data_IF_549516781859
#
_entry.id   IF_549516781859
#
_cell.length_a   1.000
_cell.length_b   1.000
_cell.length_c   1.000
_cell.angle_alpha   90.00
_cell.angle_beta   90.00
_cell.angle_gamma   90.00
#
_symmetry.space_group_name_H-M   'P 1'
#
loop_
_entity.id
_entity.type
_entity.pdbx_description
1 polymer ?
#
# COMPACT_ATOMS: atom_id res chain seq x y z
N UNK A 1 -10.09 -3.61 -48.07
CA UNK A 1 -9.73 -4.54 -46.41
C UNK A 1 -10.35 -3.57 -45.31
N UNK A 2 -11.17 -4.03 -45.02
CA UNK A 2 -11.62 -3.50 -43.54
C UNK A 2 -13.09 -4.36 -42.35
N UNK A 3 -12.35 -4.84 -41.85
CA UNK A 3 -13.36 -6.12 -41.17
C UNK A 3 -13.86 -5.11 -39.79
N UNK A 4 -14.86 -4.74 -39.73
CA UNK A 4 -16.02 -4.72 -38.87
C UNK A 4 -16.22 -5.84 -37.87
N UNK A 5 -15.27 -5.39 -36.47
CA UNK A 5 -15.84 -6.26 -35.35
C UNK A 5 -17.11 -5.85 -34.46
N UNK A 6 -18.09 -6.46 -34.72
CA UNK A 6 -19.39 -6.24 -34.08
C UNK A 6 -19.38 -6.72 -32.33
N UNK A 7 -19.43 -5.76 -31.39
CA UNK A 7 -19.48 -6.06 -30.07
C UNK A 7 -20.94 -6.28 -29.42
N UNK A 8 -21.73 -7.39 -29.73
CA UNK A 8 -23.06 -7.34 -29.21
C UNK A 8 -23.18 -7.57 -27.64
N UNK A 9 -23.92 -6.40 -27.17
CA UNK A 9 -23.97 -6.55 -25.49
C UNK A 9 -24.97 -7.25 -25.07
N UNK A 10 -25.16 -8.51 -24.79
CA UNK A 10 -26.56 -9.34 -23.92
C UNK A 10 -26.63 -8.80 -23.27
N UNK A 11 -27.77 -8.00 -22.87
CA UNK A 11 -29.14 -7.48 -21.75
C UNK A 11 -29.87 -8.68 -21.88
N UNK A 12 -29.35 -9.05 -20.32
CA UNK A 12 -30.15 -10.01 -19.73
C UNK A 12 -31.30 -9.16 -18.95
N UNK A 13 -31.95 -9.27 -18.55
CA UNK A 13 -33.22 -8.52 -17.80
C UNK A 13 -34.14 -9.61 -17.01
N UNK A 14 -33.68 -9.43 -15.86
CA UNK A 14 -34.22 -10.54 -14.47
C UNK A 14 -34.94 -10.38 -13.72
N UNK A 15 -36.56 -10.56 -13.61
CA UNK A 15 -37.47 -9.77 -13.24
C UNK A 15 -37.70 -10.74 -11.64
N UNK A 16 -37.76 -10.49 -10.62
CA UNK A 16 -37.79 -10.62 -9.33
C UNK A 16 -38.85 -9.94 -8.64
N UNK A 17 -39.97 -10.29 -8.22
CA UNK A 17 -41.08 -9.53 -7.57
C UNK A 17 -41.29 -8.30 -7.45
N UNK A 18 -41.66 -7.65 -8.60
CA UNK A 18 -41.54 -6.33 -8.79
C UNK A 18 -40.98 -5.20 -9.02
N UNK A 19 -39.66 -5.65 -8.68
CA UNK A 19 -38.30 -4.83 -8.53
C UNK A 19 -37.75 -5.02 -9.98
N UNK A 20 -37.18 -4.32 -10.96
CA UNK A 20 -36.69 -4.17 -12.13
C UNK A 20 -35.18 -4.14 -11.48
N UNK A 21 -34.23 -4.84 -12.08
CA UNK A 21 -32.87 -5.29 -12.14
C UNK A 21 -32.23 -4.89 -13.35
N UNK A 22 -31.21 -3.73 -13.29
CA UNK A 22 -30.83 -3.57 -14.60
C UNK A 22 -28.85 -3.92 -14.01
N UNK A 23 -28.67 -5.33 -14.56
CA UNK A 23 -27.58 -5.53 -14.76
C UNK A 23 -26.38 -5.36 -15.59
N UNK A 24 -25.59 -4.63 -16.05
CA UNK A 24 -24.71 -4.70 -16.93
C UNK A 24 -23.49 -5.19 -16.06
N UNK A 25 -23.40 -6.45 -17.49
CA UNK A 25 -21.93 -7.60 -17.26
C UNK A 25 -21.08 -7.05 -18.78
N UNK A 26 -20.29 -6.14 -18.37
CA UNK A 26 -19.25 -6.16 -19.24
C UNK A 26 -17.70 -7.45 -19.45
N UNK A 27 -18.00 -7.78 -20.42
CA UNK A 27 -16.77 -9.33 -21.00
C UNK A 27 -15.74 -7.85 -20.79
N UNK A 28 -14.54 -8.04 -20.11
CA UNK A 28 -13.62 -8.17 -19.71
C UNK A 28 -12.26 -8.58 -19.88
N UNK A 29 -11.38 -9.62 -19.98
CA UNK A 29 -10.56 -10.21 -20.02
C UNK A 29 -9.90 -10.55 -18.31
N UNK A 30 -10.72 -11.41 -17.95
CA UNK A 30 -10.39 -11.86 -16.60
C UNK A 30 -10.96 -11.67 -15.31
N UNK A 31 -11.53 -10.38 -15.03
CA UNK A 31 -11.82 -9.94 -13.81
C UNK A 31 -13.06 -9.82 -13.74
N UNK A 32 -14.28 -10.47 -12.73
CA UNK A 32 -15.48 -10.35 -12.96
C UNK A 32 -15.86 -8.68 -12.06
N UNK A 33 -15.97 -7.65 -12.77
CA UNK A 33 -16.34 -6.77 -11.76
C UNK A 33 -17.94 -6.45 -11.94
N UNK A 34 -18.40 -6.77 -10.33
CA UNK A 34 -19.92 -6.87 -10.10
C UNK A 34 -20.07 -5.28 -10.18
N UNK A 35 -20.93 -4.89 -11.21
CA UNK A 35 -21.45 -3.49 -11.63
C UNK A 35 -22.57 -3.34 -9.99
N UNK A 36 -22.17 -2.03 -9.73
CA UNK A 36 -23.14 -2.04 -8.89
C UNK A 36 -24.72 -1.92 -9.25
N UNK A 37 -25.31 -2.56 -8.45
CA UNK A 37 -26.46 -3.37 -7.96
C UNK A 37 -27.56 -1.66 -7.74
N UNK A 38 -28.08 -0.91 -8.50
CA UNK A 38 -29.25 -0.05 -8.50
C UNK A 38 -30.27 0.08 -8.26
N UNK A 39 -31.37 -0.28 -6.84
CA UNK A 39 -32.54 -0.65 -6.84
C UNK A 39 -33.63 0.59 -6.78
N UNK A 40 -34.10 0.58 -7.91
CA UNK A 40 -35.33 1.73 -8.09
C UNK A 40 -36.50 1.34 -7.30
N UNK A 41 -37.23 1.67 -6.72
CA UNK A 41 -38.88 1.36 -6.49
C UNK A 41 -39.53 2.43 -7.29
N UNK A 42 -40.47 1.94 -7.98
CA UNK A 42 -41.18 2.88 -9.03
C UNK A 42 -42.20 3.66 -8.55
N UNK A 43 -42.87 3.30 -7.28
CA UNK A 43 -43.71 3.84 -6.92
C UNK A 43 -43.38 5.11 -5.22
N UNK A 44 -42.57 5.52 -5.46
CA UNK A 44 -42.30 6.98 -5.05
C UNK A 44 -41.54 8.31 -5.73
N UNK A 45 -42.99 8.81 -6.72
CA UNK A 45 -42.56 10.21 -7.49
C UNK A 45 -41.50 11.09 -6.37
N UNK A 46 -40.43 10.85 -6.27
CA UNK A 46 -39.14 11.71 -5.54
C UNK A 46 -38.29 12.41 -6.60
N UNK A 47 -38.21 14.03 -6.36
CA UNK A 47 -37.15 14.46 -6.91
C UNK A 47 -35.91 14.07 -7.33
N UNK A 48 -35.30 13.87 -8.54
CA UNK A 48 -33.93 13.30 -8.76
C UNK A 48 -33.20 14.82 -8.53
N UNK A 49 -32.56 13.82 -6.76
CA UNK A 49 -31.47 14.93 -6.50
C UNK A 49 -30.39 13.85 -7.43
N UNK A 50 -29.67 14.79 -8.29
CA UNK A 50 -28.15 14.13 -9.22
C UNK A 50 -27.45 13.41 -7.77
N UNK A 51 -27.06 12.09 -7.76
CA UNK A 51 -26.04 11.25 -6.58
C UNK A 51 -25.12 12.44 -6.58
N UNK A 52 -24.74 12.94 -5.09
CA UNK A 52 -23.68 13.68 -4.69
C UNK A 52 -21.98 12.88 -5.75
N UNK A 53 -21.37 13.73 -5.99
CA UNK A 53 -20.22 12.89 -6.77
C UNK A 53 -19.52 12.06 -5.87
N UNK A 54 -19.39 11.21 -5.87
CA UNK A 54 -18.28 10.50 -5.07
C UNK A 54 -17.50 10.06 -5.54
N UNK A 55 -17.23 11.01 -6.06
CA UNK A 55 -15.24 11.30 -6.75
C UNK A 55 -14.75 12.19 -5.86
N UNK A 56 -13.40 11.37 -4.79
CA UNK A 56 -13.06 11.92 -3.90
C UNK A 56 -13.55 12.09 -2.47
N UNK A 57 -14.35 11.26 -1.82
CA UNK A 57 -14.32 11.32 -0.79
C UNK A 57 -12.73 11.55 0.59
N UNK A 58 -12.76 12.87 0.65
CA UNK A 58 -11.01 12.76 1.17
C UNK A 58 -10.96 11.79 3.01
N UNK A 59 -10.11 11.45 3.20
CA UNK A 59 -9.98 10.68 4.14
C UNK A 59 -10.27 11.68 5.75
N UNK A 60 -11.19 11.43 6.51
CA UNK A 60 -11.92 11.82 7.63
C UNK A 60 -10.73 11.93 8.42
N UNK A 61 -10.58 13.38 9.46
CA UNK A 61 -9.91 13.24 10.53
C UNK A 61 -9.68 12.59 11.35
N UNK A 62 -10.47 12.08 11.79
CA UNK A 62 -10.44 10.68 12.68
C UNK A 62 -9.49 9.49 12.04
N UNK A 63 -9.55 9.23 10.29
CA UNK A 63 -9.09 8.28 9.98
C UNK A 63 -7.74 8.39 10.09
N UNK A 64 -7.36 10.11 9.96
CA UNK A 64 -6.00 10.49 9.49
C UNK A 64 -5.08 10.41 11.04
N UNK A 65 -6.30 10.85 11.85
CA UNK A 65 -5.87 10.93 13.49
C UNK A 65 -5.19 9.31 13.64
N UNK A 66 -5.76 8.22 13.27
CA UNK A 66 -5.53 7.16 14.16
C UNK A 66 -3.87 6.75 12.89
N UNK A 67 -4.24 6.70 11.54
CA UNK A 67 -2.97 6.40 11.07
C UNK A 67 -1.58 7.43 11.33
N UNK A 68 -1.92 8.70 11.89
CA UNK A 68 -0.65 9.08 12.55
C UNK A 68 -0.82 8.54 13.81
N UNK A 69 -1.66 8.28 14.59
CA UNK A 69 -1.23 7.75 15.87
C UNK A 69 -0.04 6.09 15.68
N UNK A 70 -0.60 5.13 14.65
CA UNK A 70 0.42 3.93 14.31
C UNK A 70 1.41 4.68 14.12
N UNK A 71 1.48 5.76 13.01
CA UNK A 71 3.09 6.20 12.52
C UNK A 71 3.78 6.41 13.42
N UNK A 72 3.18 6.74 15.01
CA UNK A 72 3.99 7.38 16.20
C UNK A 72 4.61 6.12 16.92
N UNK A 73 3.29 5.12 16.88
CA UNK A 73 3.63 3.53 17.57
C UNK A 73 4.87 3.24 16.67
N UNK A 74 4.94 2.72 15.75
CA UNK A 74 6.08 2.65 14.90
C UNK A 74 7.71 3.42 15.11
N UNK A 75 7.44 4.72 15.10
CA UNK A 75 8.83 5.03 15.49
C UNK A 75 9.12 5.09 16.96
N UNK A 76 8.59 4.76 17.96
CA UNK A 76 8.60 4.37 19.16
C UNK A 76 9.27 2.84 19.55
N UNK A 77 8.85 2.09 18.35
CA UNK A 77 9.10 0.67 17.95
C UNK A 77 10.57 0.21 17.25
N UNK A 78 10.61 0.75 16.59
CA UNK A 78 12.14 1.22 15.91
C UNK A 78 13.07 2.06 16.28
N UNK A 79 12.97 1.99 17.72
CA UNK A 79 13.78 2.94 18.86
C UNK A 79 14.50 4.04 18.00
N UNK A 80 13.30 5.08 17.64
CA UNK A 80 13.79 6.42 16.99
C UNK A 80 15.00 6.03 15.89
N UNK A 81 15.05 5.21 15.25
CA UNK A 81 15.77 4.68 14.40
C UNK A 81 15.26 5.14 12.76
N UNK A 82 13.73 5.62 12.79
CA UNK A 82 13.12 6.24 12.23
C UNK A 82 11.73 7.10 12.48
N UNK A 83 11.28 8.47 11.90
CA UNK A 83 10.45 9.07 12.42
C UNK A 83 9.63 8.82 11.97
N UNK A 84 8.59 9.91 12.21
CA UNK A 84 6.80 9.70 11.47
C UNK A 84 6.79 9.97 10.32
N UNK A 85 7.57 11.17 9.86
CA UNK A 85 7.66 11.45 8.64
C UNK A 85 8.05 10.60 7.71
N UNK A 86 9.16 9.91 8.00
CA UNK A 86 9.73 8.71 7.18
C UNK A 86 8.41 7.65 6.60
N UNK A 87 8.15 7.17 8.02
CA UNK A 87 6.76 6.22 7.91
C UNK A 87 5.49 7.22 7.17
N UNK A 88 5.27 7.89 6.70
CA UNK A 88 4.25 8.90 6.42
C UNK A 88 4.80 8.75 4.71
N UNK A 89 5.57 9.10 4.45
CA UNK A 89 6.64 8.98 3.04
C UNK A 89 6.71 7.88 2.60
N UNK A 90 6.57 6.90 3.38
CA UNK A 90 6.82 5.18 3.05
C UNK A 90 5.32 5.03 2.55
N UNK A 91 4.42 4.85 3.58
CA UNK A 91 3.08 4.82 3.86
C UNK A 91 2.41 5.52 1.73
N UNK A 92 3.01 7.19 1.77
CA UNK A 92 2.58 7.72 0.32
C UNK A 92 3.21 6.46 -0.62
N UNK A 93 4.27 6.84 -0.74
CA UNK A 93 5.08 5.88 -1.66
C UNK A 93 4.64 4.34 -1.80
N UNK A 94 3.31 4.01 -1.05
CA UNK A 94 2.47 2.78 -1.01
C UNK A 94 1.43 2.48 -1.57
N UNK A 95 1.22 3.67 -1.65
CA UNK A 95 -0.39 4.17 -1.71
C UNK A 95 -0.28 4.78 -3.61
N UNK A 96 0.76 5.30 -3.70
CA UNK A 96 0.86 5.93 -5.30
C UNK A 96 2.20 4.82 -5.99
N UNK A 97 2.18 3.86 -5.46
CA UNK A 97 3.20 3.07 -6.10
C UNK A 97 3.45 2.77 -7.52
N UNK A 98 2.88 3.69 -8.61
CA UNK A 98 3.10 3.44 -10.25
C UNK A 98 2.59 4.72 -11.10
N UNK A 99 3.50 6.04 -10.58
CA UNK A 99 3.65 6.88 -11.06
C UNK A 99 1.94 8.17 -11.07
N UNK A 100 1.77 8.02 -10.20
CA UNK A 100 0.70 9.48 -10.63
C UNK A 100 0.47 10.42 -9.44
N UNK A 101 0.20 11.55 -9.43
CA UNK A 101 0.46 12.78 -8.96
C UNK A 101 0.74 13.26 -7.63
N UNK A 102 1.50 13.90 -7.18
CA UNK A 102 1.46 14.41 -5.68
C UNK A 102 0.95 14.86 -5.12
N UNK A 103 -0.51 13.95 -5.11
CA UNK A 103 -1.75 14.80 -4.49
C UNK A 103 -1.41 13.96 -2.76
N UNK A 104 -0.92 14.67 -2.25
CA UNK A 104 -1.05 14.76 -0.56
C UNK A 104 -2.09 14.31 0.15
N UNK A 105 -3.02 14.30 -0.62
CA UNK A 105 -4.43 13.94 0.55
C UNK A 105 -4.67 12.46 0.12
N UNK A 106 -4.65 11.51 0.84
CA UNK A 106 -5.13 10.35 1.01
C UNK A 106 -6.64 10.39 0.74
N UNK A 107 -7.01 9.66 0.06
CA UNK A 107 -8.46 9.12 -0.12
C UNK A 107 -9.04 8.36 0.76
N UNK A 108 -10.80 8.40 0.98
CA UNK A 108 -11.14 7.00 2.11
C UNK A 108 -10.97 6.17 1.75
N UNK A 109 -10.89 5.55 0.43
CA UNK A 109 -10.65 4.28 -0.20
C UNK A 109 -9.77 3.53 0.17
N UNK A 110 -8.30 4.55 0.35
CA UNK A 110 -6.94 4.16 0.67
C UNK A 110 -6.78 3.90 2.02
N UNK A 111 -7.93 4.36 2.84
CA UNK A 111 -7.77 4.16 4.80
C UNK A 111 -7.43 2.57 4.91
N UNK A 112 -8.24 1.50 4.58
CA UNK A 112 -7.93 0.20 5.27
C UNK A 112 -6.71 -0.43 4.71
N UNK A 113 -6.51 -0.07 3.47
CA UNK A 113 -4.87 -0.61 3.11
C UNK A 113 -3.80 0.34 3.69
N UNK A 114 -4.05 1.69 3.55
CA UNK A 114 -2.76 2.36 4.60
C UNK A 114 -2.90 1.63 6.20
N UNK A 115 -3.87 1.45 6.75
CA UNK A 115 -4.22 0.75 8.12
C UNK A 115 -2.94 -0.36 8.28
N UNK A 116 -3.51 -1.46 7.13
CA UNK A 116 -3.05 -2.78 6.80
C UNK A 116 -1.65 -2.50 6.79
N UNK A 117 -0.93 -1.67 5.85
CA UNK A 117 0.40 -1.51 5.82
C UNK A 117 0.94 -0.99 6.77
N UNK A 118 0.50 -0.05 7.96
CA UNK A 118 0.72 0.61 8.91
C UNK A 118 1.21 -0.89 10.22
N UNK A 119 0.10 -0.78 10.43
CA UNK A 119 0.02 -1.97 11.77
C UNK A 119 0.95 -3.82 11.24
N UNK A 120 1.11 -3.69 9.71
CA UNK A 120 1.88 -4.80 9.01
C UNK A 120 3.90 -4.41 9.53
N UNK A 121 3.67 -2.78 9.22
CA UNK A 121 5.58 -2.54 9.76
C UNK A 121 5.59 -2.82 11.48
N UNK A 122 4.62 -2.21 12.28
CA UNK A 122 4.03 -2.32 13.74
C UNK A 122 4.79 -3.59 14.39
N UNK A 123 4.08 -4.26 13.88
CA UNK A 123 4.16 -5.99 13.58
C UNK A 123 5.59 -6.48 13.63
N UNK A 124 5.74 -5.79 12.44
CA UNK A 124 7.55 -6.44 12.19
C UNK A 124 8.06 -5.68 12.78
N UNK A 125 8.54 -4.12 13.83
CA UNK A 125 9.39 -3.49 14.16
C UNK A 125 9.18 -4.22 15.94
N UNK A 126 7.99 -4.56 15.97
CA UNK A 126 7.76 -5.69 17.79
C UNK A 126 8.29 -7.27 17.64
N UNK A 127 8.48 -7.17 16.13
CA UNK A 127 9.08 -9.03 15.58
C UNK A 127 7.84 -10.13 16.13
N UNK A 128 6.72 -9.31 16.19
CA UNK A 128 5.71 -10.55 15.96
C UNK A 128 5.43 -11.36 14.72
N UNK A 129 4.77 -12.63 14.36
CA UNK A 129 4.38 -13.47 13.48
C UNK A 129 3.74 -12.62 12.20
N UNK A 130 4.43 -12.20 11.28
CA UNK A 130 3.66 -12.12 10.06
C UNK A 130 3.30 -12.73 9.11
N UNK A 131 1.98 -12.66 8.43
CA UNK A 131 2.05 -13.30 7.30
C UNK A 131 2.53 -12.94 6.11
N UNK A 132 2.74 -14.29 5.11
CA UNK A 132 3.68 -14.29 3.49
C UNK A 132 3.67 -12.94 3.26
N UNK A 133 2.03 -12.47 2.91
CA UNK A 133 1.88 -11.18 1.96
C UNK A 133 2.63 -9.80 3.07
N UNK A 134 2.75 -10.26 3.83
CA UNK A 134 3.39 -8.60 4.92
C UNK A 134 4.72 -8.81 5.68
N UNK A 135 5.12 -10.04 5.36
CA UNK A 135 6.67 -10.01 4.81
C UNK A 135 7.49 -9.82 3.78
N UNK A 136 6.90 -10.44 2.62
CA UNK A 136 7.23 -9.41 0.98
C UNK A 136 7.23 -8.02 1.04
N UNK A 137 5.83 -7.46 1.59
CA UNK A 137 5.69 -6.77 1.70
C UNK A 137 7.06 -5.15 2.46
N UNK A 138 7.32 -5.72 3.76
CA UNK A 138 7.89 -4.79 4.43
C UNK A 138 9.31 -5.42 3.56
N UNK A 139 10.42 -6.41 3.79
CA UNK A 139 11.40 -6.86 2.38
C UNK A 139 10.85 -5.52 1.73
N UNK A 140 9.86 -5.72 1.55
CA UNK A 140 9.78 -4.55 -0.18
C UNK A 140 9.91 -3.04 0.29
N UNK A 141 9.28 -2.95 1.51
CA UNK A 141 9.53 -1.06 1.59
C UNK A 141 10.77 -0.89 2.33
N UNK A 142 11.77 -2.06 3.28
CA UNK A 142 13.22 -1.55 3.53
C UNK A 142 13.80 -1.35 2.34
N UNK A 143 13.61 -1.90 1.00
CA UNK A 143 14.45 -2.14 -0.34
C UNK A 143 14.38 -0.40 -1.09
N UNK A 144 12.62 -0.10 -0.43
CA UNK A 144 12.51 1.36 -1.56
C UNK A 144 13.15 2.19 -0.50
N UNK A 145 13.25 2.40 0.92
CA UNK A 145 13.72 3.50 1.56
C UNK A 145 15.30 3.51 1.85
N UNK A 146 15.68 2.11 1.52
CA UNK A 146 17.52 2.08 1.61
C UNK A 146 17.71 1.61 0.27
N UNK A 147 18.06 2.47 -0.62
CA UNK A 147 19.19 1.33 -1.77
C UNK A 147 19.93 1.12 -1.20
N UNK A 148 20.43 -0.31 -2.05
CA UNK A 148 21.39 -1.67 -1.46
C UNK A 148 20.67 -2.47 -0.95
N UNK A 149 20.09 -2.16 -0.07
CA UNK A 149 18.78 -3.47 0.77
C UNK A 149 18.93 -4.77 -0.15
N UNK A 150 18.16 -3.93 -1.53
CA UNK A 150 17.55 -5.27 -2.31
C UNK A 150 18.72 -6.37 -2.50
N UNK A 151 19.87 -5.95 -3.12
CA UNK A 151 20.88 -6.46 -3.54
C UNK A 151 21.41 -7.23 -2.54
N UNK A 152 21.45 -6.52 -1.17
CA UNK A 152 22.10 -7.99 -0.18
C UNK A 152 21.55 -8.79 0.28
N UNK A 153 19.94 -8.46 0.26
CA UNK A 153 18.77 -9.78 0.72
C UNK A 153 18.78 -10.24 -0.57
N UNK A 154 18.80 -9.78 -1.59
CA UNK A 154 18.43 -11.25 -2.79
C UNK A 154 20.11 -11.89 -2.67
N UNK A 155 21.25 -11.38 -2.43
CA UNK A 155 22.17 -12.19 -2.17
C UNK A 155 22.77 -13.21 -1.35
N UNK A 156 21.87 -12.77 0.05
CA UNK A 156 21.58 -13.72 0.93
C UNK A 156 20.59 -15.21 0.56
N UNK A 157 19.51 -14.86 -0.23
CA UNK A 157 18.56 -15.57 -0.29
C UNK A 157 19.32 -16.23 -1.75
N UNK A 158 19.98 -16.13 -2.05
CA UNK A 158 20.69 -17.05 -3.26
C UNK A 158 21.86 -18.04 -2.85
N UNK A 159 22.61 -17.23 -1.65
CA UNK A 159 23.74 -18.07 -0.90
C UNK A 159 23.40 -19.30 -0.20
N UNK A 160 22.27 -18.62 0.56
CA UNK A 160 21.85 -19.50 1.36
C UNK A 160 20.39 -20.69 1.21
N UNK A 161 20.02 -20.28 0.22
CA UNK A 161 18.61 -20.97 -0.04
C UNK A 161 18.94 -21.53 -1.67
N UNK A 162 19.59 -21.05 -2.67
CA UNK A 162 19.77 -21.42 -3.78
C UNK A 162 19.02 -20.16 -4.68
N UNK A 163 18.18 -19.14 -4.08
CA UNK A 163 16.54 -18.71 -4.73
C UNK A 163 16.99 -16.92 -4.78
N UNK A 164 17.16 -16.75 -6.26
CA UNK A 164 17.03 -15.09 -6.31
C UNK A 164 15.56 -14.62 -6.39
N UNK A 165 14.38 -14.99 -5.87
CA UNK A 165 12.84 -14.78 -5.77
C UNK A 165 12.51 -14.30 -4.49
N UNK A 166 11.85 -13.64 -3.78
CA UNK A 166 11.14 -13.61 -2.50
C UNK A 166 9.82 -14.65 -2.87
N UNK A 167 9.15 -14.40 -4.05
CA UNK A 167 8.36 -15.62 -3.70
C UNK A 167 8.50 -16.77 -4.21
N UNK A 168 9.85 -17.49 -4.13
CA UNK A 168 10.62 -18.31 -3.90
C UNK A 168 10.60 -19.49 -2.91
N UNK A 169 10.71 -18.46 -1.89
CA UNK A 169 11.05 -18.89 -0.58
C UNK A 169 10.01 -19.66 -0.01
N UNK A 170 10.30 -20.49 0.38
CA UNK A 170 9.30 -21.04 2.15
C UNK A 170 8.76 -20.15 3.16
N UNK A 171 8.01 -19.78 3.48
CA UNK A 171 7.67 -19.19 4.61
C UNK A 171 8.60 -18.94 5.84
N UNK A 172 9.70 -20.40 6.20
CA UNK A 172 10.68 -20.06 7.38
C UNK A 172 11.70 -19.19 6.88
N UNK A 173 12.53 -19.50 5.26
CA UNK A 173 13.57 -19.21 4.44
C UNK A 173 12.62 -17.51 4.07
N UNK A 174 11.69 -16.84 4.39
CA UNK A 174 11.08 -15.58 4.17
C UNK A 174 11.27 -15.12 5.23
N UNK A 175 10.84 -15.78 6.60
CA UNK A 175 11.29 -15.14 7.67
C UNK A 175 12.67 -15.06 7.77
N UNK A 176 13.52 -15.66 7.59
CA UNK A 176 14.80 -15.85 7.87
C UNK A 176 15.39 -14.71 6.94
N UNK A 177 15.11 -14.27 5.85
CA UNK A 177 15.24 -13.14 4.79
C UNK A 177 14.82 -11.57 5.07
N UNK A 178 13.65 -11.92 5.93
CA UNK A 178 13.26 -10.57 6.46
C UNK A 178 14.25 -10.09 7.77
N UNK A 179 14.51 -11.24 8.54
CA UNK A 179 15.15 -10.75 9.73
C UNK A 179 16.64 -10.31 9.86
N UNK A 180 17.00 -10.76 8.62
CA UNK A 180 18.88 -10.55 7.90
C UNK A 180 18.28 -8.98 7.09
N UNK A 181 16.80 -8.80 6.77
CA UNK A 181 17.05 -7.60 6.23
C UNK A 181 16.62 -6.77 7.21
N UNK A 182 15.79 -7.12 8.26
CA UNK A 182 15.91 -5.96 9.59
C UNK A 182 17.31 -5.74 10.37
N UNK A 183 17.95 -6.55 10.35
CA UNK A 183 19.24 -6.65 10.79
C UNK A 183 20.17 -5.50 9.79
N UNK A 184 20.09 -5.50 8.66
CA UNK A 184 20.96 -4.79 8.06
C UNK A 184 20.13 -3.26 8.23
N UNK A 185 18.89 -3.25 8.10
CA UNK A 185 18.36 -1.65 7.69
C UNK A 185 18.32 -1.06 9.51
N UNK A 186 18.37 -1.97 10.44
CA UNK A 186 18.45 -1.14 11.52
C UNK A 186 19.96 -0.98 11.91
N UNK A 187 21.35 -1.63 11.08
CA UNK A 187 22.94 -1.25 11.17
C UNK A 187 22.92 -0.28 9.59
N UNK A 188 22.08 0.23 9.14
CA UNK A 188 22.41 1.57 8.58
C UNK A 188 21.83 2.95 9.35
N UNK A 189 21.09 2.96 9.96
CA UNK A 189 20.03 3.83 10.72
C UNK A 189 20.55 4.08 12.51
N UNK A 190 21.56 3.11 12.58
CA UNK A 190 22.43 3.65 13.95
C UNK A 190 23.71 4.02 13.20
N UNK A 191 23.98 3.56 11.63
CA UNK A 191 25.28 4.80 11.31
C UNK A 191 24.97 6.00 10.90
N UNK A 192 23.53 6.31 10.30
CA UNK A 192 23.34 7.63 9.78
C UNK A 192 23.05 8.55 11.10
N UNK A 193 22.48 7.74 12.47
CA UNK A 193 22.79 8.34 13.31
C UNK A 193 24.49 8.85 14.17
N UNK A 194 24.95 7.97 14.03
CA UNK A 194 26.34 8.34 14.38
C UNK A 194 27.11 9.04 13.77
N UNK A 195 26.86 9.62 12.61
CA UNK A 195 27.94 10.58 11.62
C UNK A 195 27.28 12.12 12.48
N UNK A 196 28.26 12.74 13.33
CA UNK A 196 28.00 13.85 13.29
C UNK A 196 27.91 14.77 12.43
N UNK A 197 26.54 16.27 12.62
CA UNK A 197 27.24 17.38 11.72
C UNK A 197 28.70 17.49 11.74
N UNK A 198 29.39 17.10 10.04
CA UNK A 198 30.79 18.06 10.35
C UNK A 198 30.92 19.12 11.20
N UNK A 199 31.66 19.74 11.77
CA UNK A 199 31.87 20.90 11.82
C UNK A 199 32.19 21.95 11.25
N UNK A 200 31.38 23.07 10.83
CA UNK A 200 31.63 24.02 9.56
C UNK A 200 32.99 24.49 9.62
N UNK A 201 33.59 24.71 8.68
CA UNK A 201 34.78 24.95 8.41
C UNK A 201 35.04 26.25 8.78
N UNK A 202 36.37 26.57 9.17
CA UNK A 202 36.46 27.88 10.19
C UNK A 202 36.78 28.78 8.76
N UNK A 203 35.77 29.36 8.68
CA UNK A 203 35.61 31.28 7.48
C UNK A 203 37.43 31.72 7.89
N UNK A 204 37.93 31.57 6.92
CA UNK A 204 39.14 32.64 7.00
C UNK A 204 38.64 33.84 6.97
N UNK A 205 38.74 34.64 7.85
CA UNK A 205 38.68 36.06 7.75
C UNK A 205 40.03 36.50 7.36
N UNK A 206 39.99 37.74 6.38
CA UNK A 206 41.30 38.57 5.87
C UNK A 206 40.59 39.99 6.78
#
# INVERSE_FOLDING_TARGET
MALACCCTALRGEVRVQGKTIHQSITEGHGNVQIGKVVICDPSRGSQCHAPPSTANERMTPEQRAELTHIALQIELAEEGLVNAGTVWDALCAHLNGRGLDDSSELKHEQYWEARSYLDGWLACARGDNLPRSTMVRQIMRMWRVRKGLQASTLAYCEDRFGARSLIALSNSQLRAALWTTVADWHAYWSQMQAEPAHPASPTHRR
#
